data_IF_325317942476
#
_entry.id   IF_325317942476
#
_cell.length_a   1.000
_cell.length_b   1.000
_cell.length_c   1.000
_cell.angle_alpha   90.00
_cell.angle_beta   90.00
_cell.angle_gamma   90.00
#
_symmetry.space_group_name_H-M   'P 1'
#
loop_
_entity.id
_entity.type
_entity.pdbx_description
1 polymer ?
#
# COMPACT_ATOMS: atom_id res chain seq x y z
N UNK A 1 7.40 4.76 -23.90
CA UNK A 1 6.61 3.72 -23.93
C UNK A 1 6.26 3.61 -22.40
N UNK A 2 4.85 4.13 -21.79
CA UNK A 2 5.02 3.74 -19.90
C UNK A 2 4.71 2.46 -19.68
N UNK A 3 5.97 1.87 -19.09
CA UNK A 3 5.14 0.86 -18.98
C UNK A 3 5.28 1.07 -16.83
N UNK A 4 4.83 2.20 -16.65
CA UNK A 4 4.27 2.47 -15.27
C UNK A 4 3.99 1.15 -14.49
N UNK A 5 5.25 1.36 -13.62
CA UNK A 5 4.94 0.27 -12.48
C UNK A 5 3.91 -0.23 -11.79
N UNK A 6 3.57 -1.02 -12.77
CA UNK A 6 2.30 -2.08 -11.22
C UNK A 6 3.25 -2.50 -10.74
N UNK A 7 2.78 -2.45 -9.41
CA UNK A 7 3.32 -3.33 -8.38
C UNK A 7 2.02 -4.20 -8.19
N UNK A 8 2.02 -5.01 -9.43
CA UNK A 8 0.90 -5.86 -9.02
C UNK A 8 1.25 -7.32 -8.09
N UNK A 9 1.05 -6.88 -6.34
CA UNK A 9 0.78 -7.53 -5.52
C UNK A 9 0.87 -9.16 -6.32
N UNK A 10 1.49 -9.91 -6.23
CA UNK A 10 1.17 -11.56 -6.43
C UNK A 10 0.56 -12.41 -5.56
N UNK A 11 -0.54 -13.04 -5.58
CA UNK A 11 -1.27 -13.72 -4.41
C UNK A 11 -1.63 -13.05 -3.13
N UNK A 12 -1.82 -11.36 -3.66
CA UNK A 12 -2.80 -10.87 -1.97
C UNK A 12 -3.85 -11.44 -1.69
N UNK A 13 -4.34 -12.35 -2.45
CA UNK A 13 -5.36 -13.57 -1.61
C UNK A 13 -5.23 -14.40 -0.69
N UNK A 14 -3.45 -14.56 -0.17
CA UNK A 14 -3.40 -15.63 0.35
C UNK A 14 -3.41 -14.90 1.75
N UNK A 15 -2.82 -13.81 1.52
CA UNK A 15 -2.53 -12.81 2.71
C UNK A 15 -3.86 -11.91 3.49
N UNK A 16 -5.00 -12.09 2.77
CA UNK A 16 -5.93 -11.47 3.21
C UNK A 16 -6.96 -11.77 4.39
N UNK A 17 -7.27 -11.42 5.30
CA UNK A 17 -7.60 -11.93 6.31
C UNK A 17 -9.23 -12.15 6.52
N UNK A 18 -10.13 -13.26 6.16
CA UNK A 18 -11.51 -13.22 6.00
C UNK A 18 -12.40 -13.66 7.02
N UNK A 19 -12.78 -13.18 8.69
CA UNK A 19 -12.55 -13.80 9.82
C UNK A 19 -14.00 -14.43 9.56
N UNK A 20 -13.92 -16.17 9.53
CA UNK A 20 -15.46 -17.18 9.33
C UNK A 20 -16.40 -16.86 9.99
N UNK A 21 -16.01 -16.34 11.61
CA UNK A 21 -17.29 -16.23 12.40
C UNK A 21 -18.41 -15.07 12.26
N UNK A 22 -17.91 -14.15 11.69
CA UNK A 22 -18.60 -12.82 11.35
C UNK A 22 -20.20 -13.40 10.70
N UNK A 23 -21.68 -12.86 11.47
CA UNK A 23 -22.71 -13.32 10.94
C UNK A 23 -22.62 -13.21 9.73
N UNK A 24 -22.57 -11.92 8.91
CA UNK A 24 -22.92 -11.87 7.47
C UNK A 24 -21.97 -13.06 6.76
N UNK A 25 -21.10 -13.64 7.29
CA UNK A 25 -20.30 -14.58 6.41
C UNK A 25 -21.05 -16.56 6.67
N UNK A 26 -20.80 -16.33 7.92
CA UNK A 26 -22.18 -17.33 8.11
C UNK A 26 -23.19 -17.38 7.87
N UNK A 27 -24.00 -16.34 7.35
CA UNK A 27 -25.36 -16.26 6.74
C UNK A 27 -25.29 -16.41 5.33
N UNK A 28 -24.16 -16.15 4.76
CA UNK A 28 -23.88 -16.13 3.26
C UNK A 28 -22.09 -16.38 3.18
N UNK A 29 -21.16 -17.55 3.47
CA UNK A 29 -20.40 -18.08 2.90
C UNK A 29 -19.76 -17.06 1.76
N UNK A 30 -20.27 -17.04 0.18
CA UNK A 30 -20.10 -16.47 -1.06
C UNK A 30 -19.54 -14.79 -0.50
N UNK A 31 -19.89 -14.37 0.41
CA UNK A 31 -19.62 -12.99 0.99
C UNK A 31 -17.64 -12.73 1.45
N UNK A 32 -17.32 -13.73 1.86
CA UNK A 32 -15.64 -13.97 1.84
C UNK A 32 -14.87 -13.49 0.26
N UNK A 33 -15.60 -14.14 -0.53
CA UNK A 33 -14.59 -13.56 -1.79
C UNK A 33 -14.96 -12.64 -2.35
N UNK A 34 -15.45 -11.75 -1.54
CA UNK A 34 -15.33 -10.22 -1.70
C UNK A 34 -13.85 -9.24 -1.32
N UNK A 35 -14.01 -10.02 -0.15
CA UNK A 35 -13.47 -8.97 0.51
C UNK A 35 -11.44 -8.97 0.01
N UNK A 36 -10.89 -9.88 -0.60
CA UNK A 36 -9.47 -10.03 -1.47
C UNK A 36 -9.86 -8.80 -2.47
N UNK A 37 -11.05 -8.92 -3.12
CA UNK A 37 -11.22 -7.96 -4.24
C UNK A 37 -11.31 -6.16 -4.03
N UNK A 38 -11.77 -5.87 -2.43
CA UNK A 38 -12.14 -4.55 -1.62
C UNK A 38 -10.92 -4.56 -1.16
N UNK A 39 -9.97 -5.26 -0.59
CA UNK A 39 -8.82 -4.67 -0.06
C UNK A 39 -7.77 -4.69 -1.37
N UNK A 40 -7.68 -5.01 -2.25
CA UNK A 40 -6.65 -4.96 -3.80
C UNK A 40 -7.23 -3.54 -4.38
N UNK A 41 -8.75 -3.04 -4.26
CA UNK A 41 -9.41 -2.41 -5.19
C UNK A 41 -8.86 -0.76 -4.09
N UNK A 42 -8.87 -0.95 -2.97
CA UNK A 42 -8.40 0.11 -1.90
C UNK A 42 -6.90 0.50 -1.60
N UNK A 43 -6.15 -0.58 -1.88
CA UNK A 43 -4.69 -0.75 -2.17
C UNK A 43 -4.24 0.60 -3.21
N UNK A 44 -5.06 -0.05 -4.45
CA UNK A 44 -4.72 0.84 -5.72
C UNK A 44 -4.81 1.84 -6.04
N UNK A 45 -6.08 2.01 -5.30
CA UNK A 45 -6.80 3.29 -5.10
C UNK A 45 -5.21 4.18 -4.17
N UNK A 46 -5.33 4.33 -2.92
CA UNK A 46 -4.31 4.87 -2.42
C UNK A 46 -2.97 4.63 -3.03
N UNK A 47 -2.52 3.82 -3.56
CA UNK A 47 -0.72 3.24 -4.00
C UNK A 47 -0.19 4.68 -4.23
N UNK A 48 -0.71 4.92 -5.89
CA UNK A 48 -0.17 5.42 -6.39
C UNK A 48 -0.06 7.46 -6.12
N UNK A 49 -0.72 7.80 -5.56
CA UNK A 49 -0.93 9.14 -4.55
C UNK A 49 0.09 9.18 -3.53
N UNK A 50 0.03 8.54 -2.22
CA UNK A 50 1.10 8.36 -1.35
C UNK A 50 2.68 7.79 -2.17
N UNK A 51 2.57 6.83 -2.55
CA UNK A 51 4.05 6.80 -3.43
C UNK A 51 4.63 7.80 -3.87
N UNK A 52 4.07 8.61 -4.74
CA UNK A 52 4.51 9.77 -6.13
C UNK A 52 4.73 10.56 -4.51
N UNK A 53 4.13 11.22 -3.75
CA UNK A 53 4.10 12.66 -2.67
C UNK A 53 5.42 12.08 -2.02
N UNK A 54 5.05 10.50 -1.47
CA UNK A 54 6.09 10.22 -0.14
C UNK A 54 7.51 10.47 -0.92
N UNK A 55 8.15 9.61 -2.17
CA UNK A 55 9.17 9.63 -2.80
C UNK A 55 9.33 11.21 -3.72
N UNK A 56 8.76 11.58 -3.53
CA UNK A 56 8.90 12.87 -4.17
C UNK A 56 9.67 14.11 -2.69
N UNK A 57 9.06 14.16 -1.87
CA UNK A 57 9.62 15.12 -0.49
C UNK A 57 10.87 13.94 -0.28
N UNK A 58 11.00 12.44 0.23
CA UNK A 58 12.01 11.60 0.19
C UNK A 58 13.44 12.38 -0.68
N UNK A 59 13.33 12.25 -1.51
CA UNK A 59 13.83 12.16 -2.66
C UNK A 59 15.04 13.47 -2.52
N UNK A 60 14.03 14.59 -2.37
CA UNK A 60 14.69 16.34 -2.44
C UNK A 60 15.60 16.04 -1.13
N UNK A 61 15.08 16.13 0.19
CA UNK A 61 15.26 15.96 1.52
C UNK A 61 16.71 15.28 0.99
N UNK A 62 16.66 14.49 0.90
CA UNK A 62 18.28 13.06 1.09
C UNK A 62 18.60 13.68 0.43
N UNK A 63 18.96 14.20 -0.61
CA UNK A 63 20.18 14.75 -1.79
C UNK A 63 20.53 16.49 -1.17
N UNK A 64 19.35 16.72 -0.85
CA UNK A 64 20.15 17.92 0.16
C UNK A 64 20.71 17.81 1.73
N UNK A 65 20.37 16.86 2.15
CA UNK A 65 20.91 16.62 3.43
C UNK A 65 22.17 15.78 3.30
N UNK A 66 21.80 14.64 1.99
CA UNK A 66 23.11 13.86 1.82
C UNK A 66 24.50 14.48 1.03
N UNK A 67 24.07 15.47 -0.21
CA UNK A 67 25.29 16.88 -0.70
C UNK A 67 26.03 17.64 0.71
N UNK A 68 25.34 18.06 1.50
CA UNK A 68 25.48 18.92 2.56
C UNK A 68 26.50 18.28 3.73
N UNK A 69 26.03 17.12 4.16
CA UNK A 69 26.90 16.54 5.18
C UNK A 69 28.01 15.73 4.63
N UNK A 70 27.69 15.20 3.33
CA UNK A 70 28.65 14.75 2.58
C UNK A 70 30.05 15.43 1.79
N UNK A 71 29.86 16.79 1.85
CA UNK A 71 30.44 17.96 1.31
C UNK A 71 31.97 17.54 0.68
N UNK A 72 32.90 17.02 1.76
CA UNK A 72 33.80 16.96 1.91
C UNK A 72 34.74 15.23 1.72
N UNK A 73 33.38 14.54 1.55
CA UNK A 73 33.41 13.09 1.24
C UNK A 73 33.89 13.02 0.19
N UNK A 74 34.91 12.40 -0.52
CA UNK A 74 35.83 11.68 -1.93
C UNK A 74 35.06 10.03 -1.79
N UNK A 75 34.97 9.72 -1.00
CA UNK A 75 34.41 8.22 -1.42
C UNK A 75 32.90 8.43 -1.85
N UNK A 76 32.75 7.97 -3.49
CA UNK A 76 31.49 7.81 -3.63
C UNK A 76 30.29 6.83 -3.23
N UNK A 77 31.16 5.74 -2.77
CA UNK A 77 30.49 4.29 -2.13
C UNK A 77 29.54 4.84 -0.63
N UNK A 78 30.49 5.92 -0.07
CA UNK A 78 30.00 5.98 1.12
C UNK A 78 28.76 6.99 1.00
N UNK A 79 28.55 7.88 0.28
CA UNK A 79 27.72 8.82 0.31
C UNK A 79 26.10 8.19 -0.91
N UNK A 80 26.55 7.13 -1.39
CA UNK A 80 25.43 6.45 -1.77
C UNK A 80 24.71 5.56 -1.11
N UNK A 81 25.52 5.02 0.05
CA UNK A 81 25.05 4.09 0.91
C UNK A 81 23.90 5.11 1.84
N UNK A 82 24.87 6.24 2.14
CA UNK A 82 23.86 6.97 3.29
C UNK A 82 23.01 7.20 2.50
N UNK A 83 23.06 7.84 1.39
CA UNK A 83 21.77 8.52 0.91
C UNK A 83 20.88 7.19 0.90
N UNK A 84 20.38 6.12 0.41
CA UNK A 84 20.06 5.13 -0.09
C UNK A 84 19.40 4.59 1.58
N UNK A 85 19.81 4.72 2.40
CA UNK A 85 19.19 4.11 3.98
C UNK A 85 18.48 5.28 4.28
N UNK A 86 18.85 6.86 3.83
CA UNK A 86 18.02 7.82 4.47
C UNK A 86 16.76 7.95 3.51
N UNK A 87 16.77 7.28 2.15
CA UNK A 87 15.82 7.96 1.10
C UNK A 87 15.03 6.88 2.17
N UNK A 88 15.53 5.52 2.03
CA UNK A 88 14.35 4.46 2.26
C UNK A 88 13.92 4.66 3.46
N UNK A 89 14.62 5.08 4.38
CA UNK A 89 13.74 5.32 6.08
C UNK A 89 12.62 6.41 6.04
N UNK A 90 13.17 7.50 5.06
CA UNK A 90 12.27 9.35 5.31
C UNK A 90 11.17 8.35 3.98
N UNK A 91 10.92 7.93 2.88
CA UNK A 91 9.90 7.44 2.06
C UNK A 91 9.17 6.30 2.91
N UNK A 92 9.45 5.38 3.74
CA UNK A 92 9.01 4.37 4.05
C UNK A 92 8.10 5.00 5.40
N UNK A 93 8.59 5.95 5.95
CA UNK A 93 7.81 6.52 7.26
C UNK A 93 6.65 8.05 6.95
N UNK A 94 7.31 8.20 5.66
CA UNK A 94 5.65 9.73 5.30
C UNK A 94 4.96 8.63 4.54
N UNK A 95 5.20 7.34 3.82
CA UNK A 95 4.15 6.79 3.11
C UNK A 95 3.08 5.82 4.10
N UNK A 96 4.15 5.55 5.44
CA UNK A 96 3.15 4.82 6.47
C UNK A 96 1.95 5.68 7.18
N UNK A 97 2.44 6.75 7.50
CA UNK A 97 1.80 7.56 8.71
C UNK A 97 0.77 8.28 7.38
N UNK A 98 1.08 8.22 6.28
CA UNK A 98 0.40 9.17 5.65
C UNK A 98 -1.44 8.36 4.92
N UNK A 99 -0.42 6.97 4.24
CA UNK A 99 -1.42 5.80 3.64
C UNK A 99 -2.00 5.07 5.09
N UNK A 100 -2.06 5.20 6.28
CA UNK A 100 -3.09 4.81 7.40
C UNK A 100 -4.39 5.10 7.33
N UNK A 101 -4.85 6.30 7.63
CA UNK A 101 -6.87 7.02 7.74
C UNK A 101 -7.12 6.66 6.29
N UNK A 102 -6.56 7.44 4.65
CA UNK A 102 -7.43 6.95 3.76
C UNK A 102 -7.18 6.12 2.87
N UNK A 103 -6.62 4.67 3.63
CA UNK A 103 -6.58 3.39 3.02
C UNK A 103 -7.49 2.95 3.94
N UNK A 104 -7.84 3.42 5.78
CA UNK A 104 -9.02 2.15 6.27
C UNK A 104 -10.36 3.12 5.44
N UNK A 105 -10.61 4.38 5.36
CA UNK A 105 -11.50 4.57 4.36
C UNK A 105 -11.97 3.88 3.54
N UNK A 106 -11.07 3.77 2.29
CA UNK A 106 -10.94 3.43 1.12
C UNK A 106 -12.01 1.70 1.65
N UNK A 107 -11.09 0.99 2.45
CA UNK A 107 -10.75 -0.07 2.19
C UNK A 107 -12.98 -0.33 2.91
N UNK A 108 -12.70 0.75 3.94
CA UNK A 108 -14.64 0.33 4.57
C UNK A 108 -15.60 0.46 3.22
N UNK A 109 -15.26 1.55 2.31
CA UNK A 109 -16.00 1.96 1.59
C UNK A 109 -16.10 0.95 0.15
N UNK A 110 -15.23 0.01 -0.20
CA UNK A 110 -14.96 -0.77 -0.93
C UNK A 110 -15.66 -2.30 -0.17
N UNK A 111 -15.45 -2.54 0.91
CA UNK A 111 -15.88 -4.01 1.82
C UNK A 111 -17.34 -3.61 2.25
N UNK A 112 -17.87 -2.51 2.10
CA UNK A 112 -19.43 -2.06 2.09
C UNK A 112 -20.14 -2.29 1.02
N UNK A 113 -19.60 -1.72 0.08
CA UNK A 113 -20.75 -2.11 -1.51
C UNK A 113 -20.26 -3.05 -1.82
N UNK A 114 -18.89 -3.98 -2.02
CA UNK A 114 -19.12 -5.20 -2.56
C UNK A 114 -20.21 -6.33 -1.19
N UNK A 115 -20.31 -5.69 -0.03
CA UNK A 115 -21.05 -6.92 1.36
C UNK A 115 -22.16 -6.65 0.85
N UNK A 116 -22.76 -5.67 0.69
CA UNK A 116 -23.97 -5.02 -0.08
C UNK A 116 -24.59 -5.93 -1.26
N UNK A 117 -23.48 -5.77 -2.12
CA UNK A 117 -24.36 -6.23 -3.57
C UNK A 117 -24.57 -7.40 -3.44
N UNK A 118 -23.19 -8.46 -2.74
CA UNK A 118 -23.39 -10.00 -2.60
C UNK A 118 -24.55 -10.18 -1.67
N UNK A 119 -25.14 -9.24 -0.83
CA UNK A 119 -25.91 -9.44 0.09
C UNK A 119 -27.54 -10.02 -0.54
N UNK A 120 -27.68 -9.08 -1.81
CA UNK A 120 -29.09 -8.60 -2.68
C UNK A 120 -28.88 -9.71 -3.61
N UNK A 121 -27.57 -10.70 -3.88
CA UNK A 121 -27.75 -11.28 -5.04
C UNK A 121 -29.03 -12.59 -4.86
N UNK A 122 -28.82 -13.02 -5.91
CA UNK A 122 -30.22 -14.15 -5.90
C UNK A 122 -29.33 -15.42 -5.01
N UNK A 123 -29.87 -16.57 -4.39
CA UNK A 123 -29.32 -17.44 -3.65
C UNK A 123 -29.07 -18.51 -4.94
N UNK A 124 -27.90 -19.16 -5.09
CA UNK A 124 -27.47 -19.69 -6.39
C UNK A 124 -28.35 -21.06 -6.55
N UNK A 125 -28.90 -20.78 -7.88
CA UNK A 125 -29.69 -21.83 -8.30
C UNK A 125 -29.69 -23.39 -7.70
N UNK A 126 -30.69 -23.84 -6.54
CA UNK A 126 -30.74 -25.11 -6.01
C UNK A 126 -30.92 -24.64 -4.61
N UNK A 127 -30.32 -23.41 -4.34
CA UNK A 127 -30.52 -23.07 -2.39
C UNK A 127 -31.54 -22.34 -1.87
N UNK A 128 -32.19 -22.91 -1.50
CA UNK A 128 -33.51 -22.21 -0.60
C UNK A 128 -33.03 -20.90 -0.23
N UNK A 129 -34.36 -20.02 0.12
CA UNK A 129 -34.02 -19.03 0.31
C UNK A 129 -32.99 -18.31 1.28
N UNK A 130 -31.78 -17.58 1.31
CA UNK A 130 -30.81 -17.52 1.88
C UNK A 130 -31.28 -16.53 3.04
N UNK A 131 -30.48 -17.14 4.06
CA UNK A 131 -30.98 -15.88 5.75
C UNK A 131 -30.86 -14.16 5.29
N UNK A 132 -31.54 -13.54 5.44
CA UNK A 132 -31.19 -11.81 5.05
C UNK A 132 -30.13 -11.69 5.95
N UNK A 133 -28.95 -10.79 5.23
CA UNK A 133 -28.27 -10.42 6.07
C UNK A 133 -28.35 -8.91 6.28
N UNK A 134 -28.37 -8.89 7.90
CA UNK A 134 -28.64 -7.68 8.61
C UNK A 134 -28.09 -6.71 7.75
N UNK A 135 -28.34 -5.10 8.07
CA UNK A 135 -27.11 -3.87 8.25
C UNK A 135 -26.10 -4.05 9.29
N UNK A 136 -25.85 -4.49 10.47
CA UNK A 136 -25.45 -4.52 11.37
C UNK A 136 -23.99 -6.04 11.12
N UNK A 137 -24.86 -6.53 10.67
CA UNK A 137 -23.81 -7.79 10.16
C UNK A 137 -22.61 -7.38 9.52
N UNK A 138 -23.48 -6.35 8.39
CA UNK A 138 -22.03 -6.18 7.08
C UNK A 138 -21.46 -4.68 7.86
N UNK A 139 -22.07 -4.20 8.54
CA UNK A 139 -20.99 -3.31 9.50
C UNK A 139 -19.91 -3.62 10.20
N UNK A 140 -20.45 -4.89 10.98
CA UNK A 140 -19.62 -5.23 11.77
C UNK A 140 -18.57 -6.19 11.30
N UNK A 141 -19.02 -7.03 9.72
CA UNK A 141 -18.11 -7.53 9.12
C UNK A 141 -16.99 -6.09 8.19
N UNK A 142 -17.62 -5.50 8.14
CA UNK A 142 -16.56 -3.97 7.12
C UNK A 142 -15.40 -3.85 8.62
N UNK A 143 -15.88 -3.38 9.46
CA UNK A 143 -14.99 -3.02 10.44
C UNK A 143 -13.79 -4.51 10.69
N UNK A 144 -13.94 -5.50 10.90
CA UNK A 144 -13.36 -6.46 11.50
C UNK A 144 -12.44 -6.86 10.08
N UNK A 145 -12.79 -6.43 8.91
CA UNK A 145 -12.33 -7.00 7.81
C UNK A 145 -11.25 -5.53 7.19
N UNK A 146 -11.35 -4.37 7.25
CA UNK A 146 -10.51 -3.58 7.64
C UNK A 146 -9.41 -3.46 8.54
N UNK A 147 -9.91 -3.43 9.59
CA UNK A 147 -8.86 -3.85 10.95
C UNK A 147 -8.11 -4.65 10.23
N UNK A 148 -8.57 -5.56 10.23
CA UNK A 148 -7.33 -7.14 9.86
C UNK A 148 -6.42 -6.85 8.96
N UNK A 149 -6.87 -6.17 7.99
CA UNK A 149 -6.06 -6.28 7.04
C UNK A 149 -5.32 -4.65 6.51
N UNK A 150 -5.66 -3.32 7.38
CA UNK A 150 -4.89 -2.47 7.44
C UNK A 150 -3.58 -2.59 7.48
N UNK A 151 -2.75 -3.47 8.46
CA UNK A 151 -1.59 -3.22 8.11
C UNK A 151 -0.50 -3.60 7.18
N UNK A 152 -1.90 -5.26 6.44
CA UNK A 152 -0.66 -5.56 5.63
C UNK A 152 -0.82 -4.19 4.04
N UNK A 153 -2.13 -3.24 4.39
CA UNK A 153 -2.31 -2.70 3.24
C UNK A 153 -0.98 -1.38 3.25
N UNK A 154 -0.95 -1.23 4.44
CA UNK A 154 0.30 -0.23 4.64
C UNK A 154 1.67 -0.48 4.94
N UNK A 155 1.85 -2.04 4.88
CA UNK A 155 2.92 -2.56 4.51
C UNK A 155 3.34 -2.57 3.28
N UNK A 156 2.75 -3.08 2.21
CA UNK A 156 2.54 -2.59 1.00
C UNK A 156 3.15 -1.51 0.30
N UNK A 157 2.02 -0.26 1.04
CA UNK A 157 2.23 0.77 0.38
C UNK A 157 3.91 1.66 0.64
N UNK A 158 4.40 1.05 1.96
CA UNK A 158 5.39 1.57 1.98
C UNK A 158 6.60 0.65 1.89
N UNK A 159 6.38 -0.54 1.40
CA UNK A 159 7.55 -1.24 0.73
C UNK A 159 7.54 -1.07 -0.77
N UNK A 160 6.67 -0.67 -1.63
CA UNK A 160 6.49 0.42 -2.66
C UNK A 160 7.06 1.48 -2.85
N UNK A 161 7.28 2.42 -1.90
CA UNK A 161 7.18 3.90 -1.88
C UNK A 161 8.71 4.07 -1.88
N UNK A 162 9.42 2.72 -0.54
CA UNK A 162 11.24 2.66 -0.35
C UNK A 162 11.35 2.41 -1.43
N UNK A 163 10.70 0.83 -2.07
CA UNK A 163 11.45 0.84 -3.47
C UNK A 163 11.86 1.67 -4.36
N UNK A 164 10.81 2.12 -4.83
CA UNK A 164 10.88 3.59 -5.52
C UNK A 164 11.91 4.47 -5.40
N UNK A 165 11.85 5.23 -3.88
CA UNK A 165 12.70 6.59 -3.48
C UNK A 165 14.10 5.64 -3.63
N UNK A 166 14.40 4.35 -3.13
CA UNK A 166 16.01 4.49 -3.67
C UNK A 166 16.43 4.37 -4.67
N UNK A 167 15.47 3.85 -6.07
CA UNK A 167 16.04 4.05 -7.54
C UNK A 167 15.34 5.64 -7.76
N UNK A 168 14.81 6.51 -7.62
CA UNK A 168 14.90 7.67 -8.11
C UNK A 168 16.03 8.54 -7.03
N UNK A 169 16.07 8.43 -6.04
CA UNK A 169 17.57 8.82 -5.54
C UNK A 169 18.66 8.39 -6.27
N UNK A 170 19.13 7.44 -6.74
CA UNK A 170 20.23 7.38 -7.71
C UNK A 170 20.13 7.95 -8.65
N UNK A 171 19.42 8.29 -8.73
CA UNK A 171 19.30 9.39 -10.25
C UNK A 171 19.42 10.81 -9.78
N UNK A 172 18.77 10.91 -8.70
CA UNK A 172 18.71 12.27 -7.80
C UNK A 172 20.06 12.92 -7.59
N UNK A 173 20.81 11.96 -7.58
CA UNK A 173 22.37 11.74 -6.61
C UNK A 173 23.44 11.82 -7.96
N UNK A 174 23.11 11.62 -8.95
CA UNK A 174 23.65 11.37 -10.15
C UNK A 174 25.17 12.14 -10.55
N UNK A 175 24.69 13.30 -10.38
CA UNK A 175 25.74 14.58 -10.66
C UNK A 175 26.38 14.98 -9.87
N UNK A 176 26.28 14.66 -8.62
CA UNK A 176 26.89 14.59 -7.39
C UNK A 176 27.85 13.44 -6.97
N UNK A 177 27.75 12.60 -7.22
CA UNK A 177 28.26 11.23 -7.97
C UNK A 177 29.43 11.53 -8.54
N UNK A 178 28.83 11.92 -9.89
CA UNK A 178 29.70 12.33 -11.11
C UNK A 178 30.39 13.55 -11.11
N UNK A 179 30.95 14.32 -10.20
CA UNK A 179 31.79 15.42 -9.33
C UNK A 179 32.72 14.93 -9.19
N UNK A 180 32.52 14.20 -7.89
CA UNK A 180 33.51 12.96 -6.94
C UNK A 180 34.71 12.20 -7.83
N UNK A 181 33.74 11.55 -9.10
CA UNK A 181 34.58 10.76 -9.73
C UNK A 181 35.47 11.68 -10.83
N UNK A 182 35.28 12.84 -10.95
CA UNK A 182 36.20 14.04 -11.78
C UNK A 182 37.21 14.07 -11.09
N UNK A 183 37.44 14.36 -9.69
CA UNK A 183 38.17 14.56 -8.60
C UNK A 183 38.83 13.99 -8.19
N UNK A 184 38.80 12.60 -8.58
CA UNK A 184 39.62 11.24 -8.21
C UNK A 184 40.92 11.06 -9.39
#
# INVERSE_FOLDING_TARGET
GEAGGRTVIPNLEAYVAAPAGLAAFRARPALRAAVPVAVDRAIREILQPVVERSVTIACITTKELAQKDFATEGEEGKLRAAAHRMVAALAGSLALVTCKEPLRAAMGAHLRALLQQGAQAPAAAGQGPAPPVDAQAIDQAVRACSAENLELGCLLIEKAATEKAVRDADEALQAALQARRKHR
#
